data_IF_900575695548
#
_entry.id   IF_900575695548
#
_cell.length_a   1.000
_cell.length_b   1.000
_cell.length_c   1.000
_cell.angle_alpha   90.00
_cell.angle_beta   90.00
_cell.angle_gamma   90.00
#
_symmetry.space_group_name_H-M   'P 1'
#
loop_
_entity.id
_entity.type
_entity.pdbx_description
1 polymer ?
#
# COMPACT_ATOMS: atom_id res chain seq x y z
N UNK A 1 16.67 -16.05 3.32
CA UNK A 1 17.05 -15.47 2.14
C UNK A 1 17.67 -16.57 1.29
N UNK A 2 17.72 -16.96 0.56
CA UNK A 2 17.90 -18.32 -0.28
C UNK A 2 19.12 -18.09 -1.31
N UNK A 3 19.74 -16.72 -1.37
CA UNK A 3 20.97 -16.97 -1.92
C UNK A 3 20.76 -17.31 -3.83
N UNK A 4 19.53 -16.86 -3.94
CA UNK A 4 18.98 -16.88 -5.31
C UNK A 4 19.96 -15.78 -6.40
N UNK A 5 20.01 -15.75 -7.56
CA UNK A 5 20.56 -15.13 -8.79
C UNK A 5 19.83 -14.26 -8.64
N UNK A 6 19.96 -12.20 -8.74
CA UNK A 6 18.96 -11.35 -8.76
C UNK A 6 18.44 -11.19 -10.31
N UNK A 7 19.52 -11.91 -11.17
CA UNK A 7 19.26 -11.81 -12.62
C UNK A 7 18.54 -12.45 -13.09
N UNK A 8 18.05 -13.91 -12.31
CA UNK A 8 17.57 -14.63 -12.69
C UNK A 8 16.03 -14.74 -12.81
N UNK A 9 15.87 -13.66 -11.34
CA UNK A 9 14.76 -13.66 -10.62
C UNK A 9 13.58 -13.01 -11.36
N UNK A 10 12.41 -13.00 -11.68
CA UNK A 10 10.90 -12.03 -12.12
C UNK A 10 10.36 -12.20 -11.11
N UNK A 11 9.61 -11.30 -11.41
CA UNK A 11 7.95 -11.10 -10.56
C UNK A 11 7.29 -11.63 -11.10
N UNK A 12 6.30 -12.45 -10.24
CA UNK A 12 5.61 -14.10 -10.65
C UNK A 12 4.14 -13.37 -10.58
N UNK A 13 4.14 -12.91 -9.04
CA UNK A 13 2.76 -12.04 -8.86
C UNK A 13 3.09 -10.64 -7.90
N UNK A 14 2.00 -9.42 -8.34
CA UNK A 14 1.87 -8.45 -7.34
C UNK A 14 0.39 -8.52 -6.96
N UNK A 15 0.27 -7.87 -5.94
CA UNK A 15 -1.07 -7.80 -5.20
C UNK A 15 -0.87 -6.53 -4.26
N UNK A 16 -1.99 -5.56 -4.55
CA UNK A 16 -2.11 -3.90 -3.70
C UNK A 16 -3.07 -4.43 -3.45
N UNK A 17 -3.46 -4.56 -1.38
CA UNK A 17 -4.33 -4.41 -0.68
C UNK A 17 -4.87 -3.14 0.03
N UNK A 18 -5.78 -3.32 0.40
CA UNK A 18 -6.21 -1.96 0.65
C UNK A 18 -5.45 -1.80 2.76
N UNK A 19 -4.68 -0.87 3.05
CA UNK A 19 -4.44 -0.73 4.65
C UNK A 19 -5.01 -0.02 5.29
N UNK A 20 -4.93 0.32 6.15
CA UNK A 20 -5.53 1.10 7.24
C UNK A 20 -5.73 2.74 6.66
N UNK A 21 -6.90 2.70 7.01
CA UNK A 21 -7.32 4.45 6.87
C UNK A 21 -7.26 5.38 7.95
N UNK A 22 -6.23 6.24 7.89
CA UNK A 22 -6.45 7.17 9.20
C UNK A 22 -7.27 8.13 8.57
N UNK A 23 -7.93 8.65 9.83
CA UNK A 23 -9.52 9.65 9.97
C UNK A 23 -8.19 11.05 10.31
N UNK A 24 -8.71 12.12 9.66
CA UNK A 24 -8.51 13.48 10.31
C UNK A 24 -9.88 14.36 10.39
N UNK A 25 -9.76 15.47 10.70
CA UNK A 25 -10.59 16.75 10.73
C UNK A 25 -10.10 17.44 9.69
N UNK A 26 -11.15 17.83 8.56
CA UNK A 26 -10.55 19.67 8.22
C UNK A 26 -11.88 20.84 8.79
N UNK A 27 -11.08 21.35 9.41
CA UNK A 27 -12.43 22.30 9.75
C UNK A 27 -12.62 23.36 8.79
N UNK A 28 -14.00 23.69 8.44
CA UNK A 28 -14.73 24.62 7.15
C UNK A 28 -15.46 25.52 7.78
N UNK A 29 -15.70 26.31 7.37
CA UNK A 29 -16.79 27.74 7.57
C UNK A 29 -17.98 27.28 8.47
N UNK A 30 -18.67 27.94 8.88
CA UNK A 30 -20.11 28.08 9.84
C UNK A 30 -19.94 26.51 10.56
N UNK A 31 -18.73 26.82 11.68
CA UNK A 31 -18.54 25.30 12.70
C UNK A 31 -18.60 24.17 12.31
N UNK A 32 -18.81 23.79 10.66
CA UNK A 32 -18.33 22.44 9.76
C UNK A 32 -17.11 21.97 10.18
N UNK A 33 -16.99 20.39 9.48
CA UNK A 33 -15.68 19.50 10.46
C UNK A 33 -16.00 18.69 9.09
N UNK A 34 -14.99 18.90 8.06
CA UNK A 34 -15.20 17.48 7.23
C UNK A 34 -13.79 16.36 7.73
N UNK A 35 -14.24 15.03 7.15
CA UNK A 35 -13.50 14.40 7.63
C UNK A 35 -12.86 13.88 6.10
N UNK A 36 -11.03 13.77 6.29
CA UNK A 36 -10.13 13.56 5.40
C UNK A 36 -9.93 11.74 5.71
N UNK A 37 -9.93 11.03 4.69
CA UNK A 37 -9.32 9.61 4.86
C UNK A 37 -8.16 9.65 4.41
N UNK A 38 -6.89 9.44 5.14
CA UNK A 38 -5.60 9.12 4.51
C UNK A 38 -5.39 7.45 4.46
N UNK A 39 -5.55 7.07 2.80
CA UNK A 39 -5.67 5.55 2.99
C UNK A 39 -4.19 5.31 2.76
N UNK A 40 -3.85 3.96 3.09
CA UNK A 40 -2.72 3.43 3.18
C UNK A 40 -2.80 2.00 1.70
N UNK A 41 -1.74 1.54 1.62
CA UNK A 41 -1.43 0.12 0.85
C UNK A 41 -0.89 -0.68 1.12
N UNK A 42 -1.40 -2.10 1.12
CA UNK A 42 -0.48 -2.82 1.78
C UNK A 42 0.19 -3.67 -0.17
N UNK A 43 1.43 -3.65 0.05
CA UNK A 43 2.10 -4.58 -1.24
C UNK A 43 2.75 -5.52 -1.63
N UNK A 44 2.36 -6.55 -1.97
CA UNK A 44 2.56 -8.05 -1.65
C UNK A 44 3.49 -8.28 -3.28
N UNK A 45 4.54 -8.22 -2.99
CA UNK A 45 5.53 -9.24 -4.14
C UNK A 45 6.07 -10.20 -4.31
N UNK A 46 5.39 -11.17 -5.18
CA UNK A 46 6.19 -12.75 -4.87
C UNK A 46 7.55 -12.57 -6.53
N UNK A 47 8.98 -13.07 -6.06
CA UNK A 47 9.49 -13.52 -7.06
C UNK A 47 9.62 -15.02 -7.76
N UNK A 48 9.85 -15.09 -8.47
CA UNK A 48 10.25 -16.93 -8.84
C UNK A 48 11.02 -16.83 -10.04
N UNK A 49 12.10 -17.91 -9.79
CA UNK A 49 12.76 -17.89 -11.02
C UNK A 49 11.61 -18.75 -12.25
N UNK A 50 12.06 -18.26 -13.74
CA UNK A 50 11.38 -18.48 -14.89
C UNK A 50 11.36 -19.94 -15.05
#
# INVERSE_FOLDING_TARGET
NEGADVDELKVSTILVDEGMTMKRIMPRAKGRADRILKRSCHITITVADS
#
